data_IF_454584383220
#
_entry.id   IF_454584383220
#
_cell.length_a   1.000
_cell.length_b   1.000
_cell.length_c   1.000
_cell.angle_alpha   90.00
_cell.angle_beta   90.00
_cell.angle_gamma   90.00
#
_symmetry.space_group_name_H-M   'P 1'
#
loop_
_entity.id
_entity.type
_entity.pdbx_description
1 polymer ?
#
# COMPACT_ATOMS: atom_id res chain seq x y z
N UNK A 1 -1.44 -31.49 76.57
CA UNK A 1 -0.85 -31.50 75.20
C UNK A 1 -1.84 -32.44 74.10
N UNK A 2 -2.90 -32.81 74.41
CA UNK A 2 -4.32 -33.42 73.73
C UNK A 2 -4.72 -32.41 73.16
N UNK A 3 -5.31 -30.81 73.89
CA UNK A 3 -6.36 -29.89 73.38
C UNK A 3 -5.83 -29.04 72.19
N UNK A 4 -4.13 -29.09 72.67
CA UNK A 4 -3.34 -28.23 71.59
C UNK A 4 -3.39 -28.92 70.29
N UNK A 5 -2.81 -30.79 70.02
CA UNK A 5 -3.00 -30.99 69.14
C UNK A 5 -4.44 -31.01 67.91
N UNK A 6 -5.86 -30.92 68.59
CA UNK A 6 -7.14 -30.78 68.46
C UNK A 6 -7.32 -29.62 67.70
N UNK A 7 -6.74 -28.39 68.07
CA UNK A 7 -6.93 -27.13 67.50
C UNK A 7 -6.17 -26.95 66.10
N UNK A 8 -4.98 -27.10 66.24
CA UNK A 8 -3.78 -27.44 64.84
C UNK A 8 -4.52 -28.26 63.59
N UNK A 9 -5.06 -29.26 63.72
CA UNK A 9 -5.48 -30.01 62.71
C UNK A 9 -6.50 -29.17 62.89
N UNK A 10 -7.85 -28.44 63.59
CA UNK A 10 -8.52 -28.00 62.55
C UNK A 10 -8.30 -26.69 62.20
N UNK A 11 -7.44 -26.03 62.24
CA UNK A 11 -6.87 -24.63 61.70
C UNK A 11 -6.41 -24.96 60.62
N UNK A 12 -5.33 -25.85 60.20
CA UNK A 12 -4.88 -26.06 59.53
C UNK A 12 -6.01 -26.91 58.16
N UNK A 13 -6.61 -27.52 58.67
CA UNK A 13 -8.08 -28.11 57.96
C UNK A 13 -9.08 -26.58 57.22
N UNK A 14 -9.34 -25.85 57.82
CA UNK A 14 -10.05 -24.67 57.45
C UNK A 14 -9.09 -24.08 56.58
N UNK A 15 -7.61 -23.61 56.71
CA UNK A 15 -6.41 -23.36 56.22
C UNK A 15 -6.80 -23.49 54.31
N UNK A 16 -6.68 -25.08 54.42
CA UNK A 16 -6.88 -25.46 53.54
C UNK A 16 -7.84 -25.97 52.49
N UNK A 17 -9.15 -25.63 53.45
CA UNK A 17 -10.32 -25.45 52.89
C UNK A 17 -10.43 -24.55 51.78
N UNK A 18 -10.58 -23.23 52.85
CA UNK A 18 -10.22 -21.70 52.10
C UNK A 18 -9.04 -21.81 51.27
N UNK A 19 -7.86 -21.85 50.80
CA UNK A 19 -6.78 -22.15 49.94
C UNK A 19 -7.54 -22.77 48.54
N UNK A 20 -8.26 -23.85 48.71
CA UNK A 20 -9.37 -25.03 47.68
C UNK A 20 -9.88 -24.01 47.17
N UNK A 21 -10.74 -23.51 48.04
CA UNK A 21 -11.91 -22.30 47.38
C UNK A 21 -11.39 -21.17 46.56
N UNK A 22 -9.98 -20.38 46.84
CA UNK A 22 -9.31 -19.59 46.32
C UNK A 22 -8.75 -19.70 45.22
N UNK A 23 -8.35 -21.34 45.30
CA UNK A 23 -7.97 -21.79 43.89
C UNK A 23 -9.46 -22.48 42.80
N UNK A 24 -10.18 -22.23 43.72
CA UNK A 24 -11.50 -22.90 42.51
C UNK A 24 -12.29 -21.40 42.07
N UNK A 25 -12.01 -20.06 42.60
CA UNK A 25 -12.90 -19.20 42.37
C UNK A 25 -11.65 -18.80 41.40
N UNK A 26 -10.30 -18.34 41.53
CA UNK A 26 -9.43 -17.77 40.25
C UNK A 26 -9.43 -18.98 39.49
N UNK A 27 -9.50 -19.79 38.88
CA UNK A 27 -9.95 -20.74 38.06
C UNK A 27 -11.18 -21.28 37.31
N UNK A 28 -11.97 -19.95 37.43
CA UNK A 28 -13.41 -19.49 36.73
C UNK A 28 -13.14 -19.24 35.74
N UNK A 29 -13.17 -19.78 34.42
CA UNK A 29 -13.26 -19.23 33.02
C UNK A 29 -14.03 -17.48 33.30
N UNK A 30 -14.47 -17.03 34.35
CA UNK A 30 -14.84 -15.89 34.28
C UNK A 30 -14.17 -15.11 35.91
N UNK A 31 -13.08 -15.55 36.01
CA UNK A 31 -12.33 -15.05 36.87
C UNK A 31 -12.21 -13.16 36.34
N UNK A 32 -11.73 -12.50 37.98
CA UNK A 32 -11.61 -10.15 37.33
C UNK A 32 -10.54 -10.61 36.25
N UNK A 33 -9.48 -10.83 36.13
CA UNK A 33 -8.43 -11.01 34.94
C UNK A 33 -8.76 -11.76 33.42
N UNK A 34 -10.28 -12.34 33.34
CA UNK A 34 -10.74 -12.83 32.25
C UNK A 34 -11.33 -11.45 31.53
N UNK A 35 -11.97 -10.81 32.40
CA UNK A 35 -12.90 -9.77 31.69
C UNK A 35 -11.93 -8.44 31.02
N UNK A 36 -10.89 -8.38 31.59
CA UNK A 36 -9.75 -7.85 31.21
C UNK A 36 -9.17 -7.47 30.00
N UNK A 37 -9.80 -8.73 29.06
CA UNK A 37 -8.92 -9.26 28.08
C UNK A 37 -9.55 -8.42 26.65
N UNK A 38 -9.57 -7.53 25.99
CA UNK A 38 -9.96 -7.27 24.87
C UNK A 38 -9.85 -7.61 23.68
N UNK A 39 -10.65 -8.15 22.66
CA UNK A 39 -10.34 -9.08 21.83
C UNK A 39 -10.95 -8.33 20.83
N UNK A 40 -11.87 -6.97 20.39
CA UNK A 40 -12.03 -6.39 19.33
C UNK A 40 -10.73 -6.14 18.41
N UNK A 41 -11.15 -5.29 17.36
CA UNK A 41 -10.48 -4.43 16.21
C UNK A 41 -10.93 -2.84 17.07
N UNK A 42 -9.85 -2.01 17.21
CA UNK A 42 -10.28 -0.38 17.45
C UNK A 42 -10.59 -0.16 16.18
N UNK A 43 -11.54 0.51 15.30
CA UNK A 43 -11.39 1.40 14.21
C UNK A 43 -9.92 1.92 13.94
N UNK A 44 -9.19 2.58 14.57
CA UNK A 44 -8.24 3.51 14.62
C UNK A 44 -6.89 2.51 14.10
N UNK A 45 -7.09 0.95 14.36
CA UNK A 45 -6.34 -0.06 13.83
C UNK A 45 -6.55 -0.93 12.53
N UNK A 46 -7.14 -0.48 11.97
CA UNK A 46 -7.81 -0.81 10.61
C UNK A 46 -7.23 -0.56 9.97
N UNK A 47 -5.88 -0.79 8.90
CA UNK A 47 -4.78 -0.62 7.84
C UNK A 47 -5.59 -1.20 6.80
N UNK A 48 -6.40 -0.64 5.77
CA UNK A 48 -6.54 -1.10 4.82
C UNK A 48 -5.02 -0.94 3.83
N UNK A 49 -4.12 -0.63 3.75
CA UNK A 49 -3.06 -0.95 3.03
C UNK A 49 -2.08 -2.35 2.99
N UNK A 50 -2.91 -3.03 4.07
CA UNK A 50 -2.49 -4.25 4.60
C UNK A 50 -2.89 -5.41 3.09
N UNK A 51 -2.11 -5.99 2.17
CA UNK A 51 -2.11 -7.16 1.13
C UNK A 51 -3.11 -8.55 1.88
N UNK A 52 -4.21 -8.43 1.90
CA UNK A 52 -5.02 -9.76 2.20
C UNK A 52 -5.54 -10.74 1.33
N UNK A 53 -5.12 -11.39 0.55
CA UNK A 53 -5.35 -12.67 -0.32
C UNK A 53 -5.73 -13.96 0.57
N UNK A 54 -6.54 -14.51 -0.17
CA UNK A 54 -6.94 -15.34 0.35
C UNK A 54 -5.63 -16.98 0.75
N UNK A 55 -5.29 -17.04 -0.92
CA UNK A 55 -4.41 -17.78 -0.49
C UNK A 55 -2.64 -17.28 -0.31
N UNK A 56 -1.51 -18.06 0.40
CA UNK A 56 -0.22 -17.46 0.73
C UNK A 56 0.44 -17.41 -1.00
N UNK A 57 0.21 -17.40 -2.17
CA UNK A 57 0.71 -17.34 -2.79
C UNK A 57 -0.57 -16.83 -4.28
N UNK A 58 -0.38 -15.84 -4.77
CA UNK A 58 -1.01 -15.58 -5.67
C UNK A 58 -0.44 -15.00 -6.73
N UNK A 59 0.00 -15.61 -7.91
CA UNK A 59 0.11 -15.62 -9.05
C UNK A 59 -0.40 -14.82 -10.24
N UNK A 60 -0.08 -13.53 -11.04
CA UNK A 60 -0.50 -12.58 -11.80
C UNK A 60 -0.36 -13.26 -12.70
N UNK A 61 -1.63 -13.33 -13.41
CA UNK A 61 -1.44 -14.06 -15.14
C UNK A 61 -1.32 -12.69 -16.09
N UNK A 62 -0.33 -12.23 -15.94
CA UNK A 62 0.11 -10.92 -16.13
C UNK A 62 1.32 -10.88 -17.64
N UNK A 63 1.82 -11.99 -17.53
CA UNK A 63 2.62 -12.42 -18.26
C UNK A 63 2.85 -13.10 -19.01
N UNK A 64 3.26 -13.76 -20.37
CA UNK A 64 3.14 -14.58 -21.35
C UNK A 64 4.33 -15.32 -20.67
N UNK A 65 5.28 -15.20 -20.00
CA UNK A 65 6.30 -16.18 -18.94
C UNK A 65 6.83 -15.78 -17.98
N UNK A 66 6.53 -16.08 -16.85
CA UNK A 66 6.49 -15.71 -15.66
C UNK A 66 8.00 -15.31 -15.20
N UNK A 67 7.49 -14.16 -14.60
CA UNK A 67 9.09 -13.36 -13.71
C UNK A 67 8.64 -13.47 -11.96
N UNK A 68 10.01 -13.13 -11.41
CA UNK A 68 10.31 -13.53 -9.84
C UNK A 68 9.39 -12.40 -9.88
N UNK A 69 9.24 -11.43 -9.95
CA UNK A 69 8.41 -10.01 -10.10
C UNK A 69 6.80 -10.27 -10.06
N UNK A 70 6.11 -11.77 -10.50
CA UNK A 70 4.93 -11.66 -10.98
C UNK A 70 4.09 -12.74 -10.07
N UNK A 71 4.98 -13.06 -8.59
CA UNK A 71 4.22 -13.70 -7.45
C UNK A 71 4.03 -13.00 -6.46
N UNK A 72 2.81 -13.27 -5.91
CA UNK A 72 3.11 -12.69 -4.48
C UNK A 72 2.93 -13.46 -3.40
N UNK A 73 3.58 -13.83 -2.03
CA UNK A 73 4.02 -14.54 -1.30
C UNK A 73 3.87 -13.63 0.14
N UNK A 74 2.82 -13.91 0.35
CA UNK A 74 2.72 -13.57 1.56
C UNK A 74 1.79 -14.63 2.47
N UNK A 75 1.51 -14.36 4.13
CA UNK A 75 0.61 -15.32 4.49
C UNK A 75 -1.20 -14.77 4.30
N UNK A 76 -1.98 -15.88 3.68
CA UNK A 76 -3.41 -15.85 3.21
C UNK A 76 -4.03 -15.66 4.00
N UNK A 77 -5.57 -15.71 4.29
CA UNK A 77 -6.60 -15.87 5.15
C UNK A 77 -6.32 -17.48 5.58
N UNK A 78 -6.71 -18.20 3.88
CA UNK A 78 -6.46 -19.79 4.93
C UNK A 78 -5.23 -19.80 5.34
N UNK A 79 -4.09 -19.80 5.43
CA UNK A 79 -2.96 -20.19 6.53
C UNK A 79 -3.39 -19.39 7.67
N UNK A 80 -4.13 -18.47 7.98
CA UNK A 80 -4.79 -17.64 9.46
C UNK A 80 -5.84 -18.45 9.98
N UNK A 81 -6.43 -18.80 9.03
CA UNK A 81 -7.64 -19.95 9.53
C UNK A 81 -7.23 -21.06 10.13
N UNK A 82 -6.36 -21.77 9.23
CA UNK A 82 -5.91 -23.05 9.39
C UNK A 82 -5.12 -22.90 11.09
N UNK A 83 -3.99 -22.15 10.99
CA UNK A 83 -2.98 -22.22 12.29
C UNK A 83 -3.87 -21.69 13.61
N UNK A 84 -4.86 -21.02 13.49
CA UNK A 84 -5.81 -20.61 14.42
C UNK A 84 -6.88 -21.67 15.15
N UNK A 85 -7.42 -22.16 13.69
CA UNK A 85 -8.96 -22.42 13.88
C UNK A 85 -8.93 -24.06 13.21
N UNK A 86 -8.07 -24.71 12.64
CA UNK A 86 -7.85 -25.71 12.15
C UNK A 86 -8.12 -27.08 12.93
N UNK A 87 -6.94 -26.59 14.59
CA UNK A 87 -7.62 -27.74 15.16
C UNK A 87 -9.02 -28.60 15.64
N UNK A 88 -9.88 -27.18 15.85
CA UNK A 88 -11.02 -27.37 16.52
C UNK A 88 -11.92 -27.32 15.42
N UNK A 89 -11.24 -27.07 13.83
CA UNK A 89 -12.62 -26.60 12.77
C UNK A 89 -12.26 -27.05 11.54
N UNK A 90 -12.33 -28.44 11.41
CA UNK A 90 -11.73 -29.45 10.21
C UNK A 90 -12.98 -30.21 9.65
N UNK A 91 -12.96 -31.45 8.58
CA UNK A 91 -13.53 -32.10 8.28
C UNK A 91 -14.61 -32.92 9.33
N UNK A 92 -14.05 -33.41 10.31
CA UNK A 92 -15.09 -34.19 11.48
C UNK A 92 -15.76 -33.36 12.49
N UNK A 93 -15.20 -31.64 12.53
CA UNK A 93 -15.98 -30.90 13.88
C UNK A 93 -16.37 -29.79 12.99
N UNK A 94 -18.07 -29.37 13.02
CA UNK A 94 -18.46 -28.49 12.48
C UNK A 94 -18.15 -27.11 13.09
N UNK A 95 -18.33 -25.38 12.67
CA UNK A 95 -17.86 -25.58 10.94
C UNK A 95 -17.31 -25.97 10.25
N UNK A 96 -16.98 -26.78 9.13
CA UNK A 96 -15.48 -26.71 8.59
C UNK A 96 -15.01 -25.61 8.09
N UNK A 97 -13.51 -25.66 8.31
CA UNK A 97 -12.63 -24.55 7.61
C UNK A 97 -11.91 -24.60 6.37
N UNK A 98 -11.58 -25.89 6.10
CA UNK A 98 -10.80 -26.40 5.22
C UNK A 98 -10.56 -25.52 3.83
N UNK A 99 -11.69 -25.82 3.14
CA UNK A 99 -11.61 -24.59 1.80
C UNK A 99 -12.15 -23.51 1.69
N UNK A 100 -11.94 -22.59 0.55
CA UNK A 100 -12.41 -21.02 0.07
C UNK A 100 -13.84 -21.73 0.82
N UNK A 101 -14.94 -22.52 0.01
CA UNK A 101 -16.01 -22.46 0.06
C UNK A 101 -16.68 -22.23 1.71
N UNK A 102 -15.99 -23.34 2.40
CA UNK A 102 -16.50 -23.36 3.88
C UNK A 102 -16.47 -22.15 5.01
N UNK A 103 -14.68 -21.25 4.30
CA UNK A 103 -14.75 -20.32 4.96
C UNK A 103 -15.73 -19.03 4.39
N UNK A 104 -15.68 -19.43 3.24
CA UNK A 104 -16.55 -18.34 2.67
C UNK A 104 -18.23 -18.30 3.15
N UNK A 105 -18.68 -19.45 3.53
CA UNK A 105 -20.20 -19.56 4.18
C UNK A 105 -20.61 -18.78 5.80
N UNK A 106 -19.48 -18.49 6.19
CA UNK A 106 -19.22 -17.74 7.29
C UNK A 106 -18.68 -15.90 7.72
N UNK A 107 -18.83 -15.86 6.02
CA UNK A 107 -18.76 -14.24 5.69
C UNK A 107 -19.88 -13.58 5.39
N UNK A 108 -19.80 -12.16 5.42
CA UNK A 108 -21.03 -11.25 4.14
C UNK A 108 -19.87 -10.82 3.73
N UNK A 109 -19.77 -10.76 2.13
CA UNK A 109 -18.93 -10.31 1.28
C UNK A 109 -19.36 -8.48 1.31
N UNK A 110 -18.16 -8.00 1.56
CA UNK A 110 -18.77 -6.36 1.76
C UNK A 110 -18.56 -6.00 3.21
N UNK A 111 -18.97 -6.76 4.44
CA UNK A 111 -19.51 -6.30 5.50
C UNK A 111 -19.09 -7.48 6.84
N UNK A 112 -18.02 -6.84 7.28
CA UNK A 112 -16.99 -7.65 8.40
C UNK A 112 -18.08 -7.62 9.17
N UNK A 113 -18.47 -6.32 10.13
CA UNK A 113 -19.63 -6.93 10.86
C UNK A 113 -20.92 -7.62 11.02
N UNK A 114 -21.15 -7.61 10.42
CA UNK A 114 -22.32 -8.97 9.25
C UNK A 114 -21.67 -10.47 9.33
N UNK A 115 -20.79 -10.41 9.62
CA UNK A 115 -19.65 -11.67 8.93
C UNK A 115 -19.88 -12.55 10.44
N UNK A 116 -19.98 -13.91 10.63
CA UNK A 116 -19.88 -14.65 11.60
C UNK A 116 -18.79 -15.22 11.82
N UNK A 117 -17.97 -15.41 10.97
CA UNK A 117 -16.06 -15.41 11.39
C UNK A 117 -15.69 -13.79 12.09
N UNK A 118 -15.82 -12.98 11.46
CA UNK A 118 -15.86 -11.68 12.52
C UNK A 118 -16.04 -11.30 13.70
N UNK A 119 -17.53 -11.71 13.96
CA UNK A 119 -18.00 -11.50 15.23
C UNK A 119 -17.43 -12.58 16.24
N UNK A 120 -16.90 -13.55 15.92
CA UNK A 120 -17.00 -14.66 16.89
C UNK A 120 -14.86 -14.24 17.34
N UNK A 121 -14.10 -14.03 16.56
CA UNK A 121 -12.81 -13.47 16.36
C UNK A 121 -12.76 -12.06 16.99
N UNK A 122 -13.51 -11.47 17.24
CA UNK A 122 -13.57 -10.37 17.95
C UNK A 122 -14.58 -10.16 19.16
N UNK A 123 -15.59 -10.67 19.38
CA UNK A 123 -16.21 -10.54 20.49
C UNK A 123 -15.27 -11.10 21.84
N UNK A 124 -15.87 -9.93 22.78
CA UNK A 124 -15.34 -9.50 24.37
C UNK A 124 -16.73 -10.92 25.18
N UNK A 125 -17.46 -11.59 24.35
CA UNK A 125 -18.20 -13.06 25.23
C UNK A 125 -17.02 -14.03 25.24
N UNK A 126 -16.49 -14.45 26.16
CA UNK A 126 -15.48 -15.48 26.04
C UNK A 126 -16.11 -16.73 25.93
N UNK A 127 -17.59 -17.02 26.15
CA UNK A 127 -18.27 -18.04 25.64
C UNK A 127 -18.30 -18.42 24.09
N UNK A 128 -17.96 -16.71 23.35
CA UNK A 128 -18.82 -17.44 21.83
C UNK A 128 -17.41 -16.46 21.46
N UNK A 129 -16.05 -16.36 22.10
CA UNK A 129 -15.23 -16.36 21.54
C UNK A 129 -14.21 -17.62 21.04
N UNK A 130 -13.79 -17.35 19.67
CA UNK A 130 -13.13 -18.11 19.18
C UNK A 130 -11.65 -17.36 18.39
N UNK A 131 -10.89 -18.17 18.17
CA UNK A 131 -10.36 -19.50 19.32
C UNK A 131 -11.11 -19.84 20.76
N UNK A 132 -11.07 -20.37 21.31
CA UNK A 132 -11.32 -20.19 22.76
C UNK A 132 -10.49 -19.68 23.81
N UNK A 133 -10.45 -19.31 24.70
CA UNK A 133 -9.34 -18.52 25.27
C UNK A 133 -8.50 -19.44 25.96
N UNK A 134 -9.18 -20.72 26.22
CA UNK A 134 -8.26 -22.36 26.61
C UNK A 134 -7.36 -22.61 25.97
N UNK A 135 -7.42 -21.83 24.75
CA UNK A 135 -6.24 -22.66 23.97
C UNK A 135 -5.22 -21.43 23.92
N UNK A 136 -4.85 -20.13 24.55
CA UNK A 136 -4.04 -19.28 24.36
C UNK A 136 -3.91 -19.23 23.15
N UNK A 137 -4.42 -19.52 21.72
CA UNK A 137 -4.43 -18.84 20.35
C UNK A 137 -5.58 -17.71 20.19
N UNK A 138 -5.21 -16.59 20.34
CA UNK A 138 -6.04 -15.73 20.17
C UNK A 138 -5.31 -15.15 18.63
N UNK A 139 -6.22 -14.87 17.64
CA UNK A 139 -5.96 -13.94 16.67
C UNK A 139 -5.22 -13.06 16.62
N UNK A 140 -4.33 -12.70 16.08
CA UNK A 140 -3.45 -11.22 16.60
C UNK A 140 -4.47 -10.53 15.80
N UNK A 141 -3.69 -9.04 16.16
CA UNK A 141 -4.43 -7.69 15.54
C UNK A 141 -4.13 -7.55 14.31
N UNK A 142 -2.40 -8.02 13.00
CA UNK A 142 -2.48 -8.14 12.47
C UNK A 142 -3.27 -9.22 11.32
N UNK A 143 -3.52 -10.34 11.60
CA UNK A 143 -4.39 -11.12 11.25
C UNK A 143 -6.19 -10.75 11.24
N UNK A 144 -6.40 -9.64 12.19
CA UNK A 144 -7.68 -9.89 12.74
C UNK A 144 -7.79 -8.17 11.36
N UNK A 145 -6.73 -7.79 11.07
CA UNK A 145 -6.56 -6.44 9.84
C UNK A 145 -6.82 -7.27 8.30
N UNK A 146 -6.17 -8.43 8.50
CA UNK A 146 -6.02 -9.48 7.09
C UNK A 146 -7.49 -9.92 6.84
N UNK A 147 -8.26 -10.50 7.64
CA UNK A 147 -9.78 -11.01 7.41
C UNK A 147 -10.24 -9.87 7.24
N UNK A 148 -10.49 -8.76 8.23
CA UNK A 148 -11.12 -7.75 8.33
C UNK A 148 -10.95 -6.72 6.52
N UNK A 149 -10.00 -7.02 6.00
CA UNK A 149 -9.51 -6.19 4.74
C UNK A 149 -10.13 -7.33 3.30
N UNK A 150 -9.90 -8.55 3.77
CA UNK A 150 -10.09 -9.07 2.74
C UNK A 150 -11.91 -9.73 2.54
N UNK A 151 -12.31 -9.66 4.32
CA UNK A 151 -14.27 -9.81 3.87
C UNK A 151 -14.71 -8.15 3.19
N UNK A 152 -14.04 -6.91 3.85
CA UNK A 152 -14.21 -6.08 3.26
C UNK A 152 -14.03 -5.54 1.95
N UNK A 153 -12.82 -6.31 1.39
CA UNK A 153 -13.01 -6.52 -0.53
C UNK A 153 -14.17 -6.83 -0.94
N UNK A 154 -15.06 -8.05 -0.49
CA UNK A 154 -15.40 -8.81 -1.26
C UNK A 154 -15.67 -10.46 -1.07
N UNK A 155 -14.00 -10.81 0.35
CA UNK A 155 -14.16 -12.04 0.25
C UNK A 155 -14.10 -13.06 -0.74
N UNK A 156 -13.07 -12.13 -2.23
CA UNK A 156 -12.77 -12.90 -3.22
C UNK A 156 -11.91 -13.99 -2.66
N UNK A 157 -11.39 -15.31 -3.86
CA UNK A 157 -10.87 -16.21 -3.77
C UNK A 157 -9.44 -15.64 -4.41
N UNK A 158 -9.42 -15.18 -5.44
CA UNK A 158 -8.32 -14.56 -6.10
C UNK A 158 -8.73 -13.04 -5.90
N UNK A 159 -7.57 -12.02 -5.19
CA UNK A 159 -7.37 -10.77 -4.97
C UNK A 159 -8.28 -9.89 -6.11
N UNK A 160 -8.40 -8.10 -6.16
CA UNK A 160 -9.42 -7.54 -7.07
C UNK A 160 -8.71 -6.81 -6.54
N UNK A 161 -8.90 -5.65 -7.34
CA UNK A 161 -8.73 -3.73 -7.21
C UNK A 161 -8.30 -3.22 -5.72
N UNK A 162 -9.41 -3.72 -5.21
CA UNK A 162 -9.74 -3.47 -3.92
C UNK A 162 -8.86 -3.77 -2.87
N UNK A 163 -7.43 -4.74 -3.34
CA UNK A 163 -7.32 -5.49 -2.48
C UNK A 163 -5.51 -4.70 -3.08
N UNK A 164 -5.38 -4.50 -4.30
CA UNK A 164 -4.03 -4.23 -4.81
C UNK A 164 -3.87 -2.92 -4.25
N UNK A 165 -4.78 -2.00 -4.70
CA UNK A 165 -4.88 -0.68 -4.98
C UNK A 165 -4.38 0.01 -3.62
N UNK A 166 -4.84 0.20 -3.08
CA UNK A 166 -4.07 0.74 -1.19
C UNK A 166 -3.07 0.05 -1.03
N UNK A 167 -2.42 -0.91 -0.84
CA UNK A 167 -1.63 -1.65 -0.59
C UNK A 167 -0.22 -1.14 -2.13
N UNK A 168 -0.45 -1.02 -3.21
CA UNK A 168 0.49 -0.33 -4.11
C UNK A 168 0.43 1.31 -4.03
N UNK A 169 -0.18 1.46 -3.57
CA UNK A 169 -0.05 2.75 -3.42
C UNK A 169 0.72 3.56 -2.47
N UNK A 170 0.84 2.75 -1.15
CA UNK A 170 1.74 2.50 -0.03
C UNK A 170 2.87 2.69 -0.31
N UNK A 171 3.03 1.31 -0.94
CA UNK A 171 4.66 0.89 -1.54
C UNK A 171 5.69 2.07 -2.07
N UNK A 172 4.44 2.80 -3.14
CA UNK A 172 5.18 3.36 -3.96
C UNK A 172 5.31 4.83 -3.37
N UNK A 173 4.19 5.65 -2.38
CA UNK A 173 4.40 6.98 -1.94
C UNK A 173 5.46 6.37 -0.27
N UNK A 174 5.76 5.47 0.18
CA UNK A 174 6.51 5.22 1.59
C UNK A 174 7.25 4.47 1.52
N UNK A 175 7.60 3.59 0.32
CA UNK A 175 8.70 2.90 0.17
C UNK A 175 9.85 3.84 -0.35
N UNK A 176 10.52 4.57 -1.13
CA UNK A 176 11.56 5.31 -0.97
C UNK A 176 12.05 5.97 0.05
N UNK A 177 12.78 5.61 0.64
CA UNK A 177 13.81 5.91 2.42
C UNK A 177 14.20 7.55 1.64
N UNK A 178 14.70 7.75 0.26
CA UNK A 178 14.94 9.10 0.11
C UNK A 178 13.52 10.03 -0.43
N UNK A 179 14.22 11.14 -0.24
CA UNK A 179 13.40 13.05 0.00
C UNK A 179 13.50 13.25 -1.56
N UNK A 180 12.89 12.33 -2.38
CA UNK A 180 13.26 12.17 -4.12
C UNK A 180 12.05 12.41 -4.78
N UNK A 181 10.49 11.73 -4.56
CA UNK A 181 9.79 11.54 -5.23
C UNK A 181 8.35 12.19 -3.98
N UNK A 182 8.70 13.81 -3.54
CA UNK A 182 7.60 14.18 -2.81
C UNK A 182 7.26 15.63 -3.19
N UNK A 183 6.30 16.10 -2.75
CA UNK A 183 6.06 17.85 -3.22
C UNK A 183 6.69 18.63 -2.84
N UNK A 184 7.32 18.48 -1.68
CA UNK A 184 8.73 19.30 -1.03
C UNK A 184 10.00 19.46 -1.76
N UNK A 185 10.07 18.43 -2.22
CA UNK A 185 11.61 18.04 -3.15
C UNK A 185 11.11 18.05 -5.02
N UNK A 186 10.20 17.87 -5.25
CA UNK A 186 9.86 18.26 -6.77
C UNK A 186 9.56 20.01 -7.34
N UNK A 187 9.61 20.64 -6.83
CA UNK A 187 9.74 22.08 -6.55
C UNK A 187 11.05 22.33 -7.40
N UNK A 188 11.15 22.61 -8.37
CA UNK A 188 12.80 22.64 -8.93
C UNK A 188 13.15 23.94 -8.75
N UNK A 189 14.30 24.84 -9.55
CA UNK A 189 15.04 25.66 -9.69
C UNK A 189 14.07 26.65 -9.86
N UNK A 190 12.76 26.40 -10.16
CA UNK A 190 11.77 27.40 -10.42
C UNK A 190 11.10 28.27 -8.65
N UNK A 191 11.26 27.30 -7.92
CA UNK A 191 10.80 28.03 -6.40
C UNK A 191 12.26 28.92 -6.05
N UNK A 192 13.10 28.84 -6.75
CA UNK A 192 14.16 30.28 -6.70
C UNK A 192 13.13 31.43 -6.63
N UNK A 193 13.54 32.12 -5.75
CA UNK A 193 13.10 33.87 -5.28
C UNK A 193 13.37 34.40 -6.66
N UNK A 194 12.38 35.27 -7.40
CA UNK A 194 12.44 36.01 -8.71
C UNK A 194 12.28 35.22 -9.55
N UNK A 195 11.96 34.28 -9.85
CA UNK A 195 11.56 32.54 -10.94
C UNK A 195 10.29 32.88 -11.35
N UNK A 196 9.41 32.79 -9.92
CA UNK A 196 7.79 32.24 -10.15
C UNK A 196 6.95 33.70 -10.11
N UNK A 197 7.40 34.78 -10.89
CA UNK A 197 6.09 35.89 -11.19
C UNK A 197 5.19 35.97 -11.83
N UNK A 198 5.02 34.34 -12.22
CA UNK A 198 3.65 33.89 -13.13
C UNK A 198 2.39 33.25 -12.18
N UNK A 199 2.94 33.70 -10.69
CA UNK A 199 1.32 33.32 -10.25
C UNK A 199 1.29 34.74 -9.03
N UNK A 200 1.03 35.65 -9.63
CA UNK A 200 0.82 36.52 -9.07
C UNK A 200 1.21 37.22 -7.98
N UNK A 201 2.22 36.54 -7.50
CA UNK A 201 3.17 37.35 -6.44
C UNK A 201 4.61 36.41 -6.55
N UNK A 202 5.95 37.68 -6.51
CA UNK A 202 7.37 37.14 -6.36
C UNK A 202 6.97 35.92 -5.20
N UNK A 203 7.74 35.07 -4.99
CA UNK A 203 8.47 34.44 -3.95
C UNK A 203 9.04 35.13 -3.20
N UNK A 204 9.03 35.16 -1.61
CA UNK A 204 9.73 35.71 -0.74
C UNK A 204 10.57 34.95 -0.28
N UNK A 205 11.87 35.65 0.76
CA UNK A 205 12.65 34.78 1.72
C UNK A 205 11.98 34.15 2.43
N UNK A 206 10.51 33.88 2.88
CA UNK A 206 9.38 33.31 3.83
C UNK A 206 8.88 32.41 3.28
N UNK A 207 8.97 32.43 1.89
CA UNK A 207 8.24 31.18 0.87
C UNK A 207 9.52 29.98 0.53
N UNK A 208 10.38 30.58 0.75
CA UNK A 208 11.60 29.24 0.25
C UNK A 208 12.63 28.69 1.74
N UNK A 209 12.64 27.57 2.04
CA UNK A 209 13.53 27.14 2.67
C UNK A 209 14.56 25.63 1.88
N UNK A 210 15.64 25.80 1.76
CA UNK A 210 17.02 24.94 1.31
C UNK A 210 16.85 23.57 1.99
N UNK A 211 16.46 22.72 1.22
CA UNK A 211 16.73 21.48 2.09
C UNK A 211 18.15 20.82 1.54
N UNK A 212 18.92 20.25 2.46
CA UNK A 212 20.25 19.59 1.92
C UNK A 212 19.83 18.34 1.07
N UNK A 213 19.94 17.97 -0.04
CA UNK A 213 19.72 16.61 -1.01
C UNK A 213 21.00 15.85 -0.14
N UNK A 214 21.05 15.09 0.26
CA UNK A 214 21.58 14.21 0.59
C UNK A 214 22.34 13.10 -0.84
N UNK A 215 23.60 13.07 -0.89
CA UNK A 215 23.95 13.00 -2.37
C UNK A 215 24.28 13.55 -3.93
N UNK A 216 24.38 14.93 -3.85
CA UNK A 216 24.81 15.98 -4.61
C UNK A 216 26.11 15.83 -4.49
N UNK A 217 26.75 15.32 -5.51
CA UNK A 217 28.28 15.62 -5.66
C UNK A 217 28.59 17.22 -5.46
N UNK A 218 29.64 17.56 -4.70
CA UNK A 218 30.51 19.30 -5.17
C UNK A 218 30.47 19.58 -6.28
N UNK A 219 30.51 20.76 -6.65
CA UNK A 219 29.85 22.19 -5.88
C UNK A 219 28.77 22.61 -6.04
N UNK A 220 27.66 22.13 -6.42
CA UNK A 220 26.21 22.39 -6.25
C UNK A 220 25.33 21.42 -6.86
N UNK A 221 24.65 21.18 -5.16
CA UNK A 221 23.07 20.65 -5.25
C UNK A 221 22.61 22.08 -5.85
N UNK A 222 21.71 21.64 -6.89
CA UNK A 222 20.48 22.52 -6.90
C UNK A 222 19.63 22.05 -5.47
N UNK A 223 19.57 22.92 -4.07
CA UNK A 223 18.91 22.34 -3.19
C UNK A 223 17.73 22.66 -3.61
N UNK A 224 16.78 21.73 -3.17
CA UNK A 224 15.19 21.17 -3.20
C UNK A 224 14.75 22.28 -2.60
N UNK A 225 13.96 23.57 -2.54
CA UNK A 225 13.59 24.94 -2.48
C UNK A 225 12.12 24.32 -1.80
N UNK A 226 12.33 23.62 -0.56
CA UNK A 226 10.94 23.54 -0.15
C UNK A 226 10.22 24.99 0.16
N UNK A 227 9.58 24.91 -0.47
CA UNK A 227 8.16 26.62 -0.65
C UNK A 227 7.17 25.96 0.55
N UNK A 228 6.29 26.96 1.27
CA UNK A 228 5.58 26.90 1.61
C UNK A 228 3.90 25.83 1.03
N UNK A 229 3.91 25.19 1.76
CA UNK A 229 3.00 23.73 1.06
C UNK A 229 1.65 24.23 0.99
N UNK A 230 1.36 25.14 1.04
CA UNK A 230 -0.32 25.57 0.54
C UNK A 230 0.05 26.20 -0.82
N UNK A 231 1.36 27.08 -0.67
CA UNK A 231 2.19 27.68 -2.11
C UNK A 231 2.09 26.19 -3.36
N UNK A 232 3.44 25.62 -2.60
CA UNK A 232 3.73 24.14 -3.27
C UNK A 232 2.25 23.18 -3.77
N UNK A 233 1.45 23.13 -3.23
CA UNK A 233 0.09 22.33 -3.27
C UNK A 233 -0.52 23.38 -4.84
N UNK A 234 -0.93 24.49 -4.39
CA UNK A 234 -1.13 25.20 -5.71
C UNK A 234 -0.45 25.43 -7.01
N UNK A 235 0.95 25.38 -7.34
CA UNK A 235 1.64 25.70 -7.86
C UNK A 235 2.06 24.28 -8.93
N UNK A 236 1.97 22.88 -8.04
CA UNK A 236 1.71 21.65 -8.53
C UNK A 236 0.46 21.68 -9.40
N UNK A 237 -0.65 21.68 -8.50
CA UNK A 237 -2.13 21.67 -9.08
C UNK A 237 -2.08 22.59 -10.70
N UNK A 238 -1.82 23.86 -10.40
CA UNK A 238 -1.87 24.99 -11.58
C UNK A 238 -0.55 24.23 -12.57
N UNK A 239 0.23 23.11 -12.51
CA UNK A 239 1.53 22.73 -13.38
C UNK A 239 0.48 21.32 -14.12
N UNK A 240 -0.47 20.66 -13.18
CA UNK A 240 -0.99 19.14 -13.41
C UNK A 240 -2.18 19.59 -14.16
N UNK A 241 -2.85 20.62 -14.30
CA UNK A 241 -4.16 21.16 -15.14
C UNK A 241 -3.52 22.00 -16.11
N UNK A 242 -2.24 22.37 -16.41
CA UNK A 242 -1.43 22.85 -18.00
C UNK A 242 -1.34 21.75 -18.26
N UNK A 243 -0.56 20.70 -17.99
CA UNK A 243 -0.35 19.20 -18.50
C UNK A 243 -1.35 18.54 -19.07
N UNK A 244 -2.40 18.43 -18.32
CA UNK A 244 -3.56 17.37 -18.83
C UNK A 244 -4.58 18.57 -19.84
N UNK A 245 -4.44 19.78 -19.82
CA UNK A 245 -4.83 20.44 -21.07
C UNK A 245 -4.56 20.38 -22.61
N UNK A 246 -2.97 20.47 -22.19
CA UNK A 246 -2.16 20.30 -23.26
C UNK A 246 -2.29 18.94 -24.60
N UNK A 247 -2.24 17.95 -23.55
CA UNK A 247 -2.85 16.43 -23.63
C UNK A 247 -4.02 15.78 -24.39
N UNK A 248 -4.88 16.85 -23.62
CA UNK A 248 -6.10 16.79 -24.06
C UNK A 248 -6.76 17.72 -25.46
N UNK A 249 -5.94 18.76 -25.56
CA UNK A 249 -6.54 19.67 -26.75
C UNK A 249 -5.84 19.38 -27.76
N UNK A 250 -6.58 18.92 -29.02
CA UNK A 250 -6.45 18.25 -29.99
C UNK A 250 -6.05 19.18 -31.08
N UNK A 251 -5.89 21.15 -30.40
CA UNK A 251 -5.60 21.84 -31.83
C UNK A 251 -4.24 22.35 -31.55
N UNK A 252 -3.52 22.30 -30.58
CA UNK A 252 -1.84 22.03 -30.54
C UNK A 252 -1.99 23.29 -29.89
N UNK A 253 -2.51 24.51 -29.98
CA UNK A 253 -2.44 25.55 -29.47
C UNK A 253 -2.69 26.46 -28.19
N UNK A 254 -2.82 25.30 -27.50
CA UNK A 254 -3.07 25.96 -25.75
C UNK A 254 -1.61 26.00 -25.25
N UNK A 255 -1.26 26.71 -24.62
CA UNK A 255 0.38 26.80 -23.95
C UNK A 255 0.26 26.07 -22.66
N UNK A 256 1.63 25.24 -22.31
CA UNK A 256 1.70 24.51 -21.22
C UNK A 256 2.88 25.13 -20.42
N UNK A 257 2.22 25.58 -19.19
CA UNK A 257 3.41 25.92 -17.81
C UNK A 257 4.55 25.07 -17.92
N UNK A 258 5.65 25.44 -18.31
CA UNK A 258 6.69 24.46 -17.92
C UNK A 258 6.77 23.46 -16.96
N UNK A 259 7.54 22.53 -17.38
CA UNK A 259 7.54 21.41 -16.22
C UNK A 259 8.99 21.79 -16.21
N UNK A 260 9.55 22.54 -15.19
CA UNK A 260 10.84 24.02 -14.96
C UNK A 260 11.58 22.81 -14.10
N UNK A 261 12.35 21.86 -14.86
CA UNK A 261 13.84 21.31 -14.88
C UNK A 261 13.95 20.52 -13.29
N UNK A 262 12.68 19.94 -12.74
CA UNK A 262 12.66 18.97 -11.87
C UNK A 262 12.88 17.90 -12.29
N UNK A 263 13.86 16.72 -12.06
CA UNK A 263 14.52 15.45 -12.41
C UNK A 263 13.29 14.79 -11.71
N UNK A 264 12.41 15.08 -11.37
CA UNK A 264 11.58 14.60 -10.23
C UNK A 264 9.84 14.50 -9.96
N UNK A 265 9.06 13.73 -9.97
CA UNK A 265 7.61 14.29 -9.86
C UNK A 265 7.63 13.53 -8.42
N UNK A 266 5.97 14.19 -7.70
CA UNK A 266 6.04 14.06 -6.46
C UNK A 266 5.06 12.65 -6.96
N UNK A 267 5.36 11.46 -5.84
CA UNK A 267 4.29 10.41 -5.88
C UNK A 267 3.65 10.24 -4.83
N UNK A 268 3.24 11.26 -4.08
CA UNK A 268 2.73 11.71 -2.53
C UNK A 268 1.50 10.99 -2.26
N UNK A 269 0.16 10.64 -3.76
CA UNK A 269 -0.79 10.11 -3.47
C UNK A 269 -1.04 9.15 -4.93
N UNK A 270 -1.99 8.92 -4.68
CA UNK A 270 -2.82 8.25 -5.80
C UNK A 270 -2.73 8.89 -7.24
N UNK A 271 -3.71 10.48 -7.10
CA UNK A 271 -3.54 11.06 -8.18
C UNK A 271 -2.24 11.44 -8.69
N UNK A 272 -1.07 11.54 -8.03
CA UNK A 272 0.14 11.98 -8.84
C UNK A 272 0.67 10.99 -9.39
N UNK A 273 0.55 9.67 -8.49
CA UNK A 273 0.90 8.27 -9.31
C UNK A 273 0.08 8.42 -10.81
N UNK A 274 -1.17 8.35 -10.96
CA UNK A 274 -1.80 8.77 -12.15
C UNK A 274 -1.70 9.56 -13.11
N UNK A 275 -1.35 10.73 -12.33
CA UNK A 275 -0.72 11.98 -13.40
C UNK A 275 0.96 11.64 -14.10
N UNK A 276 1.70 10.67 -13.24
CA UNK A 276 2.86 10.24 -13.55
C UNK A 276 2.56 9.08 -14.69
N UNK A 277 1.72 8.68 -14.16
CA UNK A 277 1.21 7.12 -15.60
C UNK A 277 0.87 7.63 -16.98
N UNK A 278 0.04 8.70 -16.42
CA UNK A 278 -0.91 9.47 -17.95
C UNK A 278 -0.22 10.13 -18.86
N UNK A 279 0.78 11.06 -17.97
CA UNK A 279 1.64 12.15 -18.16
C UNK A 279 2.98 12.02 -17.90
N UNK A 280 3.64 10.70 -18.38
CA UNK A 280 5.44 10.41 -17.85
C UNK A 280 6.29 11.66 -18.33
N UNK A 281 6.79 11.57 -17.14
CA UNK A 281 7.81 13.19 -17.13
C UNK A 281 8.66 13.13 -18.26
N UNK A 282 9.09 12.70 -19.43
CA UNK A 282 9.83 12.65 -20.45
C UNK A 282 9.22 12.86 -21.26
N UNK A 283 7.85 12.83 -21.68
CA UNK A 283 6.73 13.63 -22.60
C UNK A 283 6.54 14.82 -22.15
N UNK A 284 6.34 15.44 -20.97
CA UNK A 284 6.79 16.67 -20.61
C UNK A 284 7.54 17.52 -20.21
N UNK A 285 9.16 17.25 -20.71
CA UNK A 285 10.42 18.30 -20.16
C UNK A 285 10.57 18.86 -21.27
N UNK A 286 11.09 19.86 -21.04
CA UNK A 286 11.21 20.96 -22.14
C UNK A 286 12.72 21.40 -22.59
N UNK A 287 12.99 21.59 -23.79
CA UNK A 287 13.96 21.88 -23.95
C UNK A 287 14.25 23.65 -24.99
N UNK A 288 13.19 24.18 -24.60
CA UNK A 288 12.81 25.62 -25.61
C UNK A 288 12.32 26.46 -24.84
N UNK A 289 12.43 27.92 -24.25
CA UNK A 289 12.08 28.60 -23.67
C UNK A 289 11.90 29.84 -25.23
N UNK A 290 10.03 30.29 -25.76
CA UNK A 290 10.31 31.45 -26.33
C UNK A 290 10.23 32.35 -25.60
N UNK A 291 11.69 33.38 -25.88
CA UNK A 291 11.84 34.78 -25.12
C UNK A 291 11.25 35.90 -24.94
N UNK A 292 10.07 35.66 -26.23
CA UNK A 292 9.14 36.61 -26.25
C UNK A 292 8.02 36.83 -25.58
N UNK A 293 7.33 36.00 -26.11
CA UNK A 293 6.04 35.77 -25.13
C UNK A 293 5.72 35.49 -23.69
N UNK A 294 7.32 34.85 -22.88
CA UNK A 294 7.39 34.06 -22.19
C UNK A 294 6.56 32.83 -21.38
N UNK A 295 5.97 32.57 -22.52
CA UNK A 295 5.02 30.85 -22.59
C UNK A 295 6.10 29.88 -22.89
N UNK A 296 5.82 28.98 -22.51
CA UNK A 296 6.64 27.80 -21.88
C UNK A 296 5.55 26.75 -22.94
N UNK A 297 6.77 25.91 -23.30
CA UNK A 297 6.51 24.82 -24.63
C UNK A 297 6.60 23.70 -24.21
N UNK A 298 6.06 22.74 -24.25
CA UNK A 298 6.28 21.11 -24.33
C UNK A 298 6.66 20.40 -25.94
N UNK A 299 8.00 19.92 -25.68
CA UNK A 299 8.66 19.10 -26.77
C UNK A 299 7.88 17.75 -26.60
N UNK A 300 7.13 17.40 -26.85
CA UNK A 300 7.19 15.55 -27.23
C UNK A 300 8.45 15.01 -27.05
N UNK A 301 9.08 15.33 -26.58
CA UNK A 301 10.23 14.22 -27.28
C UNK A 301 10.49 12.76 -26.51
N UNK A 302 10.42 11.27 -27.38
CA UNK A 302 9.75 10.15 -26.93
C UNK A 302 10.45 9.80 -25.87
N UNK A 303 9.98 9.82 -25.24
CA UNK A 303 10.17 9.45 -22.94
C UNK A 303 10.19 8.59 -23.09
N UNK A 304 11.15 7.89 -22.22
CA UNK A 304 11.52 6.61 -21.71
C UNK A 304 10.50 5.96 -20.54
N UNK A 305 9.99 7.06 -19.85
CA UNK A 305 9.72 6.45 -18.43
C UNK A 305 8.33 6.23 -17.66
N UNK A 306 8.18 5.31 -18.33
CA UNK A 306 6.47 4.71 -17.45
C UNK A 306 6.91 4.17 -15.69
N UNK A 307 5.48 5.08 -14.67
CA UNK A 307 6.21 4.35 -13.48
C UNK A 307 6.45 3.11 -13.35
N UNK A 308 5.35 1.83 -14.04
CA UNK A 308 5.59 0.43 -13.78
C UNK A 308 7.57 0.28 -14.41
N UNK A 309 7.71 0.33 -15.11
CA UNK A 309 9.28 0.39 -15.55
C UNK A 309 10.24 1.17 -14.81
N UNK A 310 9.95 1.60 -13.66
CA UNK A 310 10.85 2.01 -12.69
C UNK A 310 10.75 1.34 -11.23
N UNK A 311 9.51 0.46 -10.95
CA UNK A 311 9.68 -0.33 -9.53
C UNK A 311 9.92 -1.74 -10.43
N UNK A 312 9.33 -2.22 -11.96
CA UNK A 312 9.95 -3.47 -12.24
C UNK A 312 11.38 -3.29 -13.11
N UNK A 313 12.63 -3.84 -12.82
CA UNK A 313 13.80 -4.14 -13.54
C UNK A 313 13.79 -5.17 -14.55
N UNK A 314 12.48 -6.17 -14.57
CA UNK A 314 12.51 -6.93 -15.01
C UNK A 314 11.90 -7.32 -16.54
N UNK A 315 11.24 -6.03 -16.40
CA UNK A 315 10.45 -5.26 -17.95
C UNK A 315 11.04 -4.33 -18.67
N UNK A 316 10.99 -3.90 -19.46
CA UNK A 316 11.14 -2.47 -20.30
C UNK A 316 10.36 -1.85 -21.58
N UNK A 317 9.80 -0.52 -21.09
CA UNK A 317 8.60 0.08 -21.98
C UNK A 317 9.26 0.48 -23.12
N UNK A 318 8.31 0.22 -24.22
CA UNK A 318 8.79 0.60 -25.35
C UNK A 318 10.15 0.42 -26.22
N UNK A 319 10.77 -0.14 -25.84
CA UNK A 319 12.28 -0.40 -26.53
C UNK A 319 13.83 0.03 -25.97
N UNK A 320 13.14 1.62 -25.02
CA UNK A 320 14.15 2.41 -23.83
C UNK A 320 15.12 1.20 -23.07
N UNK A 321 15.98 1.46 -22.97
CA UNK A 321 16.85 1.01 -22.00
C UNK A 321 16.46 1.16 -20.39
N UNK A 322 16.37 0.30 -19.52
CA UNK A 322 16.36 0.31 -18.39
C UNK A 322 16.60 1.76 -17.46
N UNK A 323 16.16 2.52 -17.05
CA UNK A 323 16.14 4.36 -16.86
C UNK A 323 15.93 3.61 -14.80
N UNK A 324 17.18 3.23 -14.69
CA UNK A 324 17.78 2.90 -13.13
C UNK A 324 17.51 3.34 -11.95
N UNK A 325 16.08 4.89 -12.06
CA UNK A 325 16.78 5.69 -10.95
C UNK A 325 15.79 5.20 -10.27
N UNK A 326 14.54 4.41 -10.38
CA UNK A 326 14.29 3.58 -8.92
C UNK A 326 14.53 2.09 -8.85
N UNK A 327 14.64 1.61 -10.85
CA UNK A 327 14.95 0.30 -11.05
C UNK A 327 16.18 -0.21 -10.79
N UNK A 328 17.38 0.37 -10.63
CA UNK A 328 18.85 -0.61 -10.66
C UNK A 328 18.74 -1.30 -9.48
N UNK A 329 17.74 -0.99 -8.21
CA UNK A 329 17.54 -2.14 -7.42
C UNK A 329 16.37 -2.25 -6.83
N UNK A 330 14.75 -2.18 -7.80
CA UNK A 330 13.79 -2.07 -7.23
C UNK A 330 13.35 -1.66 -6.34
N UNK A 331 13.74 -0.03 -6.31
CA UNK A 331 13.63 0.86 -5.16
C UNK A 331 13.93 0.32 -3.86
N UNK A 332 14.65 -1.30 -3.69
CA UNK A 332 14.28 -1.93 -2.37
C UNK A 332 13.03 -2.26 -1.98
N UNK A 333 12.30 -2.61 -3.01
CA UNK A 333 11.17 -3.28 -2.94
C UNK A 333 11.61 -4.78 -2.80
N UNK A 334 10.69 -5.47 -2.00
CA UNK A 334 10.79 -6.99 -2.41
C UNK A 334 9.91 -7.71 -3.66
N UNK A 335 10.18 -8.52 -4.56
CA UNK A 335 9.88 -8.75 -5.29
C UNK A 335 8.01 -9.27 -5.18
N UNK A 336 7.39 -9.68 -3.95
CA UNK A 336 5.99 -9.54 -3.73
C UNK A 336 5.74 -8.08 -3.98
N UNK A 337 6.46 -7.10 -3.56
CA UNK A 337 5.78 -5.84 -3.49
C UNK A 337 5.31 -5.03 -4.80
N UNK A 338 6.68 -5.59 -5.98
CA UNK A 338 6.69 -5.07 -7.27
C UNK A 338 5.18 -5.64 -7.47
N UNK A 339 5.09 -7.28 -7.74
CA UNK A 339 3.63 -7.87 -8.46
C UNK A 339 2.73 -6.96 -7.38
N UNK A 340 2.52 -7.01 -6.32
CA UNK A 340 1.15 -6.16 -5.66
C UNK A 340 1.13 -4.69 -6.72
N UNK A 341 2.37 -3.95 -7.14
CA UNK A 341 2.06 -2.90 -7.78
C UNK A 341 1.60 -3.00 -9.58
N UNK A 342 1.70 -4.21 -9.46
CA UNK A 342 1.80 -4.86 -11.21
C UNK A 342 0.63 -4.75 -10.90
N UNK A 343 0.08 -5.58 -10.24
CA UNK A 343 -1.59 -6.19 -9.75
C UNK A 343 -2.28 -4.89 -9.81
N UNK A 344 -2.29 -3.57 -8.97
CA UNK A 344 -2.57 -3.13 -9.27
C UNK A 344 -2.35 -1.94 -10.57
N UNK A 345 -1.37 -1.91 -11.44
CA UNK A 345 -1.44 -1.16 -12.53
C UNK A 345 -2.29 -1.92 -13.40
N UNK A 346 -2.23 -2.99 -13.91
CA UNK A 346 -3.19 -3.52 -14.96
C UNK A 346 -4.79 -3.68 -14.86
N UNK A 347 -4.97 -3.93 -13.22
CA UNK A 347 -6.45 -4.29 -12.53
C UNK A 347 -6.97 -2.59 -12.81
N UNK A 348 -6.48 -1.41 -12.31
CA UNK A 348 -6.93 0.03 -12.61
C UNK A 348 -7.21 0.44 -13.42
N UNK A 349 -8.74 0.65 -13.74
CA UNK A 349 -9.92 1.51 -14.71
C UNK A 349 -9.39 2.71 -15.31
N UNK A 350 -8.46 3.17 -14.13
CA UNK A 350 -8.07 4.97 -14.78
C UNK A 350 -6.70 5.00 -15.15
N UNK A 351 -6.16 3.99 -15.04
CA UNK A 351 -4.84 3.75 -16.33
C UNK A 351 -5.50 3.08 -17.61
N UNK A 352 -5.06 3.82 -18.50
CA UNK A 352 -5.47 3.29 -19.94
C UNK A 352 -4.70 2.25 -20.78
N UNK A 353 -5.69 2.02 -21.57
CA UNK A 353 -5.01 -0.08 -22.09
C UNK A 353 -4.01 0.97 -22.87
N UNK A 354 -3.09 1.82 -23.52
CA UNK A 354 -2.63 1.88 -24.22
C UNK A 354 -1.14 2.38 -23.32
N UNK A 355 -0.99 2.43 -21.77
CA UNK A 355 -0.20 2.44 -21.03
C UNK A 355 -0.08 0.88 -20.35
N UNK A 356 -1.16 0.48 -20.54
CA UNK A 356 -0.91 -1.27 -19.94
C UNK A 356 -0.43 -2.12 -21.08
N UNK A 357 -0.83 -2.30 -22.51
CA UNK A 357 -1.13 -3.52 -23.35
C UNK A 357 -0.34 -2.55 -24.58
N UNK A 358 -0.15 -1.03 -24.66
CA UNK A 358 0.33 -0.51 -25.88
C UNK A 358 -0.84 -0.29 -27.10
N UNK A 359 -0.80 -0.17 -28.43
CA UNK A 359 -1.20 0.30 -29.28
C UNK A 359 -1.54 -0.34 -30.36
N UNK A 360 -1.44 -2.04 -29.67
CA UNK A 360 -2.49 -3.01 -30.31
C UNK A 360 -0.89 -3.60 -31.24
N UNK A 361 -0.38 -2.74 -32.11
CA UNK A 361 1.00 -2.85 -32.80
C UNK A 361 2.20 -3.32 -31.91
N UNK A 362 2.28 -2.10 -31.43
CA UNK A 362 3.61 -2.46 -30.34
C UNK A 362 2.73 -2.57 -28.97
N UNK A 363 3.51 -3.62 -28.27
CA UNK A 363 3.70 -3.85 -26.61
C UNK A 363 3.82 -2.55 -25.87
N UNK A 364 3.40 -2.45 -24.78
CA UNK A 364 3.56 -1.32 -23.82
C UNK A 364 5.01 -2.16 -23.30
N UNK A 365 4.95 -3.37 -22.55
CA UNK A 365 6.32 -4.13 -22.28
C UNK A 365 6.89 -4.65 -22.77
N UNK A 366 8.07 -5.11 -22.72
CA UNK A 366 8.55 -6.51 -22.97
C UNK A 366 9.43 -6.86 -21.58
N UNK A 367 9.88 -8.25 -21.86
CA UNK A 367 10.63 -8.66 -20.71
C UNK A 367 11.78 -8.79 -21.32
N UNK A 368 12.62 -9.03 -20.41
CA UNK A 368 14.65 -9.08 -20.67
C UNK A 368 14.84 -9.73 -22.31
N UNK A 369 13.76 -10.68 -22.54
CA UNK A 369 14.01 -10.94 -23.96
C UNK A 369 13.38 -10.43 -24.90
N UNK A 370 13.21 -9.29 -24.74
CA UNK A 370 11.98 -8.35 -25.80
C UNK A 370 11.00 -9.01 -26.44
N UNK A 371 10.22 -9.99 -25.35
CA UNK A 371 8.83 -10.42 -26.04
C UNK A 371 8.20 -9.26 -25.10
N UNK A 372 6.78 -9.30 -26.14
CA UNK A 372 5.72 -9.12 -25.14
C UNK A 372 5.41 -9.32 -24.10
N UNK A 373 5.48 -8.65 -22.88
CA UNK A 373 4.51 -9.41 -21.16
C UNK A 373 2.86 -9.71 -21.62
N UNK A 374 2.12 -8.66 -22.32
CA UNK A 374 0.74 -8.72 -22.56
C UNK A 374 0.65 -8.77 -24.20
N UNK A 375 -0.46 -9.46 -24.52
CA UNK A 375 -1.70 -8.67 -25.49
C UNK A 375 -2.68 -9.20 -25.05
N UNK A 376 -3.10 -7.79 -25.20
CA UNK A 376 -5.21 -7.90 -24.86
C UNK A 376 -6.18 -8.90 -25.46
#
# INVERSE_FOLDING_TARGET
MKRHLITIKTLAFMLCAVLMSIVAVQCKKEGKNASSIFRGLASSDIDSTIFSPFYDTTVLSIATAKSINDSIITTGIQSIIKANCANCHNNNIKPNLVTFNDIKSLVVPGNPEASKLWQVITTNDLNKAMPPITTEKAVSTEDKISIYNWIKNGANETPVLADYRPTAVRLITGGCTAVCHNDKVCVGNWARKGNATDFGRSLTTLDTISAPVHGAMPPNPPGCLSVNDTLNKRIWKSYQDSVIRYFTNLSNTDTVRKSPSSPLDPLNNYNNLLFNICYPNALRSVTTTNKVTKDLFVSATSGNNNLLAKVDATISFKGFAKSGNMASADGHLKSSEVAIIKGWYFLDPNIPDVWKYGNGTTPAFKDAQGNPILKK
#
